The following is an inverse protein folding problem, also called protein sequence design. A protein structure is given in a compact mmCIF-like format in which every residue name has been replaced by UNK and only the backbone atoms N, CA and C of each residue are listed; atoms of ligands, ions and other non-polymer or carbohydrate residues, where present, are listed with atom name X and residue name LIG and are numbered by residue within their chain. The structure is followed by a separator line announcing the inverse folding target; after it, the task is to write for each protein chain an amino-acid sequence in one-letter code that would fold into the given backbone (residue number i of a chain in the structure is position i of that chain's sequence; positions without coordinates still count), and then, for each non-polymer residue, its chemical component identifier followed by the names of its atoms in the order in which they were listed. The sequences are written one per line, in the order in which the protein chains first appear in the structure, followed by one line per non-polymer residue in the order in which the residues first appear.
data_IF_184022043447
#
_entry.id   IF_184022043447
#
_cell.length_a   1.000
_cell.length_b   1.000
_cell.length_c   1.000
_cell.angle_alpha   90.00
_cell.angle_beta   90.00
_cell.angle_gamma   90.00
#
_symmetry.space_group_name_H-M   'P 1'
#
loop_
_entity.id
_entity.type
_entity.pdbx_description
1 polymer ?
#
# COMPACT_ATOMS: atom_id res chain seq x y z
N UNK A 1 20.30 -5.64 -11.66
CA UNK A 1 19.73 -4.36 -10.09
C UNK A 1 19.20 -5.76 -9.32
N UNK A 2 19.70 -5.76 -7.98
CA UNK A 2 19.42 -6.23 -7.11
C UNK A 2 18.16 -5.93 -5.82
N UNK A 3 17.16 -6.16 -6.31
CA UNK A 3 16.37 -5.76 -5.19
C UNK A 3 15.25 -6.63 -4.13
N UNK A 4 15.49 -6.38 -2.57
CA UNK A 4 15.80 -7.18 -1.68
C UNK A 4 14.06 -8.09 -1.89
N UNK A 5 13.42 -9.03 -2.06
CA UNK A 5 12.51 -9.65 -1.95
C UNK A 5 11.94 -9.56 -0.47
N UNK A 6 10.40 -9.62 -0.42
CA UNK A 6 9.99 -9.27 1.22
C UNK A 6 10.47 -10.57 1.74
N UNK A 7 10.59 -11.82 0.64
CA UNK A 7 11.36 -13.00 1.54
C UNK A 7 12.59 -13.03 2.21
N UNK A 8 13.09 -12.24 1.64
CA UNK A 8 14.16 -11.98 2.85
C UNK A 8 14.53 -11.35 3.98
N UNK A 9 13.21 -10.58 4.45
CA UNK A 9 13.01 -9.94 5.76
C UNK A 9 12.97 -11.51 6.89
N UNK A 10 13.68 -10.86 7.90
CA UNK A 10 13.72 -11.47 8.99
C UNK A 10 12.55 -11.15 10.23
N UNK A 11 11.96 -11.94 11.07
CA UNK A 11 11.20 -11.78 11.74
C UNK A 11 9.70 -10.85 11.76
N UNK A 12 9.37 -11.42 10.61
CA UNK A 12 7.82 -10.66 10.32
C UNK A 12 6.83 -11.21 11.29
N UNK A 13 6.66 -11.43 12.80
CA UNK A 13 5.68 -12.37 13.60
C UNK A 13 5.23 -10.86 14.30
N UNK A 14 4.33 -10.63 14.28
CA UNK A 14 3.79 -9.58 15.16
C UNK A 14 4.94 -8.14 15.04
N UNK A 15 5.01 -7.63 13.69
CA UNK A 15 5.83 -6.43 12.90
C UNK A 15 4.33 -6.28 11.70
N UNK A 16 4.51 -4.46 12.13
CA UNK A 16 3.51 -3.41 11.69
C UNK A 16 4.21 -3.67 10.19
N UNK A 17 3.56 -3.97 8.90
CA UNK A 17 4.13 -4.11 7.10
C UNK A 17 3.39 -3.04 6.65
N UNK A 18 3.99 -1.62 6.32
CA UNK A 18 3.43 -0.84 5.24
C UNK A 18 3.21 -1.32 3.86
N UNK A 19 2.33 -1.28 2.60
CA UNK A 19 2.31 -2.03 2.03
C UNK A 19 2.01 -1.38 0.88
N UNK A 20 2.72 -0.60 -0.05
CA UNK A 20 2.78 0.48 -0.97
C UNK A 20 1.66 -0.38 -2.39
N UNK A 21 0.38 -0.31 -2.25
CA UNK A 21 -0.51 -1.18 -3.20
C UNK A 21 -0.90 -0.45 -4.65
N UNK A 22 -1.21 -0.63 -5.71
CA UNK A 22 -1.53 0.16 -6.93
C UNK A 22 -3.66 -0.43 -6.67
N UNK A 23 -4.40 0.17 -6.14
CA UNK A 23 -5.94 0.06 -5.97
C UNK A 23 -6.25 0.94 -7.10
N UNK A 24 -5.44 1.89 -7.84
CA UNK A 24 -6.03 2.64 -9.06
C UNK A 24 -6.73 2.34 -9.99
N UNK A 25 -8.29 1.83 -9.42
CA UNK A 25 -9.30 1.46 -10.38
C UNK A 25 -10.16 2.56 -11.23
N UNK A 26 -10.41 2.41 -12.06
CA UNK A 26 -11.22 2.76 -12.97
C UNK A 26 -12.82 3.19 -12.83
N UNK A 27 -13.67 4.18 -13.18
CA UNK A 27 -14.63 5.03 -12.68
C UNK A 27 -15.68 4.44 -13.83
N UNK A 28 -16.74 3.53 -13.66
CA UNK A 28 -17.71 3.58 -15.05
C UNK A 28 -19.39 3.57 -14.35
N UNK A 29 -19.92 4.75 -15.01
CA UNK A 29 -20.90 5.46 -14.90
C UNK A 29 -21.08 5.92 -13.01
N UNK A 30 -19.69 6.91 -12.58
CA UNK A 30 -19.65 7.26 -11.18
C UNK A 30 -19.07 6.03 -10.53
N UNK A 31 -19.08 4.92 -10.54
CA UNK A 31 -19.00 4.11 -9.74
C UNK A 31 -17.70 3.39 -9.99
N UNK A 32 -16.42 2.88 -8.88
CA UNK A 32 -15.26 2.06 -9.00
C UNK A 32 -16.25 0.71 -9.95
N UNK A 33 -15.28 0.49 -10.80
CA UNK A 33 -15.24 -0.84 -11.61
C UNK A 33 -14.25 -1.62 -11.47
N UNK A 34 -14.55 -2.80 -10.34
CA UNK A 34 -14.53 -3.44 -10.34
C UNK A 34 -14.09 -5.15 -11.29
N UNK A 35 -14.68 -5.01 -12.42
CA UNK A 35 -14.13 -5.83 -13.07
C UNK A 35 -12.87 -6.46 -13.90
N UNK A 36 -12.02 -5.14 -13.70
CA UNK A 36 -10.72 -4.96 -13.90
C UNK A 36 -9.46 -4.99 -12.76
N UNK A 37 -10.15 -5.96 -11.68
CA UNK A 37 -9.75 -5.86 -10.63
C UNK A 37 -8.14 -6.91 -10.28
N UNK A 38 -7.48 -7.07 -11.66
CA UNK A 38 -5.84 -7.59 -11.96
C UNK A 38 -4.81 -6.23 -10.73
N UNK A 39 -4.86 -5.50 -10.70
CA UNK A 39 -4.37 -4.13 -10.04
C UNK A 39 -4.16 -4.73 -8.59
N UNK A 40 -6.02 -4.97 -7.74
CA UNK A 40 -6.33 -5.65 -7.00
C UNK A 40 -5.79 -7.12 -6.38
N UNK A 41 -5.85 -7.95 -7.56
CA UNK A 41 -5.19 -9.44 -7.29
C UNK A 41 -3.99 -9.15 -7.17
N UNK A 42 -2.95 -8.74 -7.78
CA UNK A 42 -1.36 -8.62 -8.01
C UNK A 42 -0.97 -8.43 -6.29
N UNK A 43 -1.65 -8.33 -5.40
CA UNK A 43 -1.05 -7.83 -4.27
C UNK A 43 -1.65 -9.08 -3.21
N UNK A 44 -2.29 -10.17 -3.91
CA UNK A 44 -2.89 -11.21 -3.03
C UNK A 44 -1.83 -12.43 -2.43
N UNK A 45 -1.34 -12.43 -3.19
CA UNK A 45 0.27 -13.47 -2.88
C UNK A 45 0.63 -12.91 -1.68
N UNK A 46 1.27 -11.77 -1.63
CA UNK A 46 2.25 -11.03 -0.65
C UNK A 46 1.14 -10.66 0.34
N UNK A 47 -0.01 -9.96 0.59
CA UNK A 47 -0.70 -10.25 1.56
C UNK A 47 -1.04 -11.64 2.37
N UNK A 48 -1.47 -12.76 1.90
CA UNK A 48 -1.05 -14.02 2.18
C UNK A 48 0.02 -14.53 2.79
N UNK A 49 0.96 -14.78 1.90
CA UNK A 49 2.28 -14.18 2.75
C UNK A 49 2.79 -13.88 3.90
N UNK A 50 2.48 -12.20 4.18
CA UNK A 50 2.78 -11.99 5.05
C UNK A 50 2.04 -11.82 6.43
N UNK A 51 0.54 -12.70 5.99
CA UNK A 51 0.04 -13.32 7.27
C UNK A 51 0.02 -14.49 7.84
N UNK A 52 0.82 -15.01 6.58
CA UNK A 52 1.77 -16.48 7.11
C UNK A 52 2.39 -16.37 8.23
N UNK A 53 2.99 -15.28 7.70
CA UNK A 53 4.16 -15.23 8.58
C UNK A 53 3.43 -14.36 9.96
N UNK A 54 2.46 -14.22 10.65
CA UNK A 54 1.99 -13.53 11.52
C UNK A 54 2.32 -11.86 11.62
N UNK A 55 2.49 -11.35 10.26
CA UNK A 55 2.26 -10.06 10.13
C UNK A 55 1.13 -9.01 10.66
N UNK A 56 1.19 -7.73 11.09
CA UNK A 56 0.02 -6.91 10.99
C UNK A 56 0.10 -6.13 9.00
N UNK A 57 -1.08 -6.03 8.33
CA UNK A 57 -0.64 -5.17 7.05
C UNK A 57 -1.34 -4.38 7.35
N UNK A 58 -0.52 -3.13 6.64
CA UNK A 58 -1.00 -1.75 6.41
C UNK A 58 -0.74 -1.26 5.24
N UNK A 59 -2.22 -1.69 4.21
CA UNK A 59 -2.05 -1.14 2.76
C UNK A 59 -1.79 0.32 2.79
N UNK A 60 -1.57 1.08 1.91
CA UNK A 60 -1.48 2.17 1.75
C UNK A 60 -1.63 2.29 0.05
N UNK A 61 -2.78 3.41 -0.89
CA UNK A 61 -2.74 3.07 -1.61
C UNK A 61 -3.34 4.62 -2.26
N UNK A 62 -4.04 4.73 -3.79
CA UNK A 62 -4.16 6.05 -3.79
C UNK A 62 -5.78 5.60 -5.06
N UNK A 63 -5.90 6.50 -5.33
CA UNK A 63 -7.22 6.38 -6.14
C UNK A 63 -7.10 8.04 -6.86
N UNK A 64 -7.04 8.01 -8.28
CA UNK A 64 -7.13 8.88 -9.16
C UNK A 64 -5.90 10.21 -8.72
N UNK A 65 -6.40 11.47 -9.07
CA UNK A 65 -5.46 12.50 -8.56
C UNK A 65 -6.72 13.46 -7.74
N UNK A 66 -7.42 13.69 -6.57
CA UNK A 66 -8.03 14.45 -6.18
C UNK A 66 -7.37 15.70 -5.35
N UNK A 67 -7.83 17.01 -5.60
CA UNK A 67 -7.35 18.15 -5.20
C UNK A 67 -7.82 18.40 -3.62
N UNK A 68 -8.12 17.58 -3.50
CA UNK A 68 -8.33 17.31 -1.18
C UNK A 68 -9.22 16.19 -1.15
N UNK A 69 -10.04 16.62 -0.48
CA UNK A 69 -10.70 15.03 0.43
C UNK A 69 -12.52 15.09 -0.52
N UNK A 70 -12.43 14.04 -1.38
CA UNK A 70 -13.29 14.18 -2.50
C UNK A 70 -13.94 12.23 -1.84
N UNK A 71 -15.15 12.06 -1.65
CA UNK A 71 -16.27 10.72 -1.12
C UNK A 71 -16.00 9.76 -2.38
N UNK A 72 -16.36 10.48 -3.92
CA UNK A 72 -16.00 9.95 -5.03
C UNK A 72 -14.65 8.89 -4.84
N UNK A 73 -13.50 9.44 -4.42
CA UNK A 73 -12.28 8.85 -4.65
C UNK A 73 -11.46 7.94 -3.13
N UNK A 74 -12.73 7.80 -1.95
CA UNK A 74 -12.26 7.21 -1.50
C UNK A 74 -12.09 5.65 -1.18
N UNK A 75 -11.49 4.92 -0.52
CA UNK A 75 -10.81 3.83 -0.71
C UNK A 75 -11.71 2.98 0.41
N UNK A 76 -13.19 2.94 0.91
CA UNK A 76 -13.24 2.35 1.73
C UNK A 76 -14.17 0.92 0.67
N UNK A 77 -14.33 1.51 -0.69
CA UNK A 77 -15.31 0.59 -1.28
C UNK A 77 -14.28 -0.74 -1.77
N UNK A 78 -12.83 0.08 -2.11
CA UNK A 78 -12.08 -1.09 -2.19
C UNK A 78 -11.50 -2.21 -1.10
N UNK A 79 -11.84 -1.57 0.16
CA UNK A 79 -11.57 -1.97 1.50
C UNK A 79 -12.48 -3.49 1.35
N UNK A 80 -13.97 -3.40 1.42
CA UNK A 80 -14.57 -3.89 1.35
C UNK A 80 -14.74 -5.32 0.35
N UNK A 81 -14.39 -4.88 -1.11
CA UNK A 81 -13.98 -5.31 -1.82
C UNK A 81 -12.93 -6.61 -1.54
N UNK A 82 -11.93 -5.90 -1.05
CA UNK A 82 -10.74 -7.04 -1.06
C UNK A 82 -11.08 -7.71 0.56
N UNK A 83 -11.62 -7.95 1.24
CA UNK A 83 -12.29 -7.77 2.27
C UNK A 83 -13.06 -9.48 1.62
N UNK A 84 -14.27 -9.29 0.80
CA UNK A 84 -14.69 -10.19 0.15
C UNK A 84 -13.83 -11.49 -0.63
N UNK A 85 -12.58 -10.96 -1.31
CA UNK A 85 -12.15 -11.44 -2.16
C UNK A 85 -11.17 -12.84 -1.80
N UNK A 86 -10.18 -11.94 -0.19
CA UNK A 86 -9.63 -12.72 0.85
C UNK A 86 -10.64 -13.46 1.25
N UNK A 87 -11.43 -13.27 1.93
CA UNK A 87 -12.84 -13.87 2.77
C UNK A 87 -12.26 -13.68 4.74
N UNK A 88 -11.36 -12.22 4.19
CA UNK A 88 -10.72 -12.14 5.68
C UNK A 88 -11.07 -10.49 6.30
N UNK A 89 -11.65 -10.53 7.29
CA UNK A 89 -11.37 -8.93 7.70
C UNK A 89 -10.55 -8.14 7.62
N UNK A 90 -11.02 -6.41 6.70
CA UNK A 90 -10.14 -5.54 6.20
C UNK A 90 -10.54 -4.14 7.10
N UNK A 91 -9.63 -4.22 8.18
CA UNK A 91 -10.15 -2.62 9.30
C UNK A 91 -9.78 -1.83 8.09
N UNK A 92 -11.01 -0.87 7.73
CA UNK A 92 -10.97 0.41 6.84
C UNK A 92 -10.43 1.87 7.61
N UNK A 93 -9.40 2.15 7.32
CA UNK A 93 -9.04 3.23 9.03
C UNK A 93 -9.01 4.72 7.72
N UNK A 94 -10.36 5.71 8.24
CA UNK A 94 -10.56 6.75 7.97
C UNK A 94 -9.88 7.75 8.93
N UNK A 95 -8.68 7.83 9.59
CA UNK A 95 -8.08 8.60 10.04
C UNK A 95 -7.37 9.68 9.04
N UNK A 96 -7.38 10.60 9.75
CA UNK A 96 -6.15 11.72 9.42
C UNK A 96 -4.65 11.27 9.54
N UNK A 97 -3.79 11.09 9.18
CA UNK A 97 -2.48 10.35 9.40
C UNK A 97 -1.71 11.61 9.98
N UNK A 98 -1.77 12.83 9.13
CA UNK A 98 -1.11 13.77 10.23
C UNK A 98 -1.68 14.29 11.64
N UNK A 99 -2.70 13.73 11.70
CA UNK A 99 -3.30 13.44 13.59
C UNK A 99 -2.22 12.34 14.58
N UNK A 100 -1.83 13.35 15.37
CA UNK A 100 -0.64 12.22 16.46
C UNK A 100 -1.30 11.16 16.51
N UNK A 101 -2.40 10.67 16.72
CA UNK A 101 -2.89 9.44 16.86
C UNK A 101 -3.73 8.57 16.51
N UNK A 102 -3.07 8.61 14.71
CA UNK A 102 -3.08 7.32 13.93
C UNK A 102 -2.80 6.41 14.08
N UNK A 103 -1.54 5.86 14.77
CA UNK A 103 -1.17 4.76 14.92
C UNK A 103 -1.90 3.60 15.90
N UNK A 104 -2.70 4.61 16.87
CA UNK A 104 -3.49 4.09 17.54
C UNK A 104 -4.51 3.05 17.50
N UNK A 105 -5.41 3.24 15.75
CA UNK A 105 -6.51 3.29 15.45
C UNK A 105 -6.00 1.94 14.22
N UNK A 106 -4.66 1.41 14.60
CA UNK A 106 -4.27 0.27 13.56
C UNK A 106 -4.61 -0.49 14.23
N UNK A 107 -5.36 -1.57 13.74
CA UNK A 107 -5.47 -3.38 14.76
C UNK A 107 -4.46 -4.46 13.96
N UNK A 108 -4.92 -5.08 14.76
CA UNK A 108 -4.33 -6.72 14.15
C UNK A 108 -4.47 -7.44 13.31
N UNK A 109 -4.20 -7.72 12.63
CA UNK A 109 -4.41 -8.31 10.63
C UNK A 109 -4.73 -7.33 9.94
N UNK A 110 -5.82 -7.10 8.99
CA UNK A 110 -5.32 -6.12 7.56
C UNK A 110 -6.30 -4.72 7.86
N UNK A 111 -5.16 -3.76 7.48
CA UNK A 111 -6.04 -2.31 7.73
C UNK A 111 -5.78 -1.78 6.06
N UNK A 112 -6.52 -1.24 6.07
CA UNK A 112 -6.36 -0.03 4.70
C UNK A 112 -6.55 1.30 4.91
N UNK A 113 -5.34 2.22 4.60
CA UNK A 113 -5.48 3.60 4.99
C UNK A 113 -6.64 4.10 3.90
N UNK A 114 -7.28 4.82 4.07
CA UNK A 114 -7.80 6.10 3.45
C UNK A 114 -6.59 6.23 2.45
N UNK A 115 -7.41 6.92 0.94
CA UNK A 115 -6.63 7.28 -0.07
C UNK A 115 -5.25 8.56 0.40
N UNK A 116 -4.25 8.17 -0.09
CA UNK A 116 -3.13 8.86 0.66
C UNK A 116 -2.92 9.80 -0.16
N UNK A 117 -3.49 10.08 -1.64
CA UNK A 117 -3.55 11.49 -2.05
C UNK A 117 -4.29 12.55 -1.73
N UNK A 118 -5.39 12.23 -0.89
CA UNK A 118 -6.34 12.88 0.33
C UNK A 118 -4.93 13.92 0.87
N UNK A 119 -3.99 13.62 1.03
CA UNK A 119 -2.65 14.13 2.23
C UNK A 119 -2.27 15.15 1.16
N UNK A 120 -1.97 16.37 0.99
CA UNK A 120 -0.90 17.28 0.00
C UNK A 120 0.53 16.44 0.12
N UNK A 121 0.88 16.38 1.41
CA UNK A 121 2.16 16.04 1.80
C UNK A 121 2.91 14.83 1.10
N UNK A 122 1.97 13.75 0.20
CA UNK A 122 1.89 12.79 -0.53
C UNK A 122 2.58 13.06 -1.55
N UNK A 123 2.19 14.11 -2.41
CA UNK A 123 2.60 14.33 -3.55
C UNK A 123 3.72 15.43 -3.50
N UNK A 124 4.06 16.09 -2.78
CA UNK A 124 4.61 17.76 -2.37
C UNK A 124 6.08 16.94 -1.94
N UNK A 125 6.35 15.31 -1.09
CA UNK A 125 7.77 15.51 -0.80
C UNK A 125 7.85 15.23 0.35
N UNK A 126 6.61 15.33 1.81
CA UNK A 126 6.84 16.08 2.61
C UNK A 126 7.19 14.87 3.93
N UNK A 127 8.44 15.92 3.95
CA UNK A 127 9.62 14.85 5.02
C UNK A 127 8.56 15.12 6.19
N UNK A 128 7.87 15.51 6.92
CA UNK A 128 7.50 15.39 8.25
C UNK A 128 6.08 13.98 7.77
N UNK A 129 5.23 14.37 6.74
CA UNK A 129 4.27 13.12 6.24
C UNK A 129 5.04 11.92 6.19
N UNK A 130 6.07 11.95 5.21
CA UNK A 130 6.97 10.66 5.24
C UNK A 130 7.11 10.13 6.84
N UNK A 131 7.52 10.85 7.84
CA UNK A 131 8.04 10.68 9.09
C UNK A 131 6.83 9.56 9.99
N UNK A 132 5.52 10.86 9.69
CA UNK A 132 4.20 10.21 10.31
C UNK A 132 3.60 9.23 9.61
N UNK A 133 3.62 8.58 8.38
CA UNK A 133 3.42 7.65 7.72
C UNK A 133 4.67 6.40 8.20
N UNK A 134 5.96 6.41 8.33
CA UNK A 134 6.95 5.36 8.40
C UNK A 134 6.70 5.13 9.61
N UNK A 135 5.69 6.08 10.94
CA UNK A 135 5.86 5.95 12.44
C UNK A 135 4.75 4.32 12.51
N UNK A 136 3.92 4.65 11.40
CA UNK A 136 2.80 3.05 11.43
C UNK A 136 3.08 1.69 10.97
N UNK A 137 4.10 1.64 11.07
CA UNK A 137 4.91 0.16 10.46
C UNK A 137 6.25 0.03 11.07
N UNK A 138 6.82 -1.05 11.18
CA UNK A 138 7.98 -1.32 11.69
C UNK A 138 8.64 -1.55 10.06
N UNK A 139 8.23 -2.12 8.52
CA UNK A 139 8.96 -2.47 7.25
C UNK A 139 7.76 -1.31 6.43
N UNK A 140 8.75 -1.34 5.30
CA UNK A 140 7.67 -1.07 3.59
C UNK A 140 8.14 -2.26 2.97
N UNK A 141 6.91 -2.39 2.38
CA UNK A 141 7.23 -2.94 0.91
C UNK A 141 5.80 -2.07 0.12
N UNK A 142 7.31 -2.37 -1.36
CA UNK A 142 6.39 -1.50 -2.71
C UNK A 142 5.95 -2.86 -3.37
N UNK A 143 4.79 -3.20 -3.60
CA UNK A 143 4.04 -4.01 -4.55
C UNK A 143 2.94 -2.94 -5.21
N UNK A 144 3.95 -1.76 -5.64
CA UNK A 144 3.12 -1.09 -6.74
C UNK A 144 3.87 -0.55 -8.02
N UNK A 145 4.23 -1.24 -8.92
CA UNK A 145 5.30 -0.92 -10.04
C UNK A 145 4.82 -0.13 -10.93
N UNK A 146 3.51 0.34 -11.16
CA UNK A 146 3.19 1.24 -11.86
C UNK A 146 3.41 2.81 -11.57
N UNK A 147 3.73 2.78 -9.53
CA UNK A 147 4.02 4.24 -9.66
C UNK A 147 5.42 4.30 -8.84
N UNK A 148 6.42 3.28 -8.98
CA UNK A 148 7.80 3.45 -8.64
C UNK A 148 8.43 4.55 -9.53
N UNK A 149 8.36 4.68 -10.51
CA UNK A 149 8.73 6.03 -11.23
C UNK A 149 8.42 7.41 -10.73
N UNK A 150 7.50 7.68 -9.63
CA UNK A 150 7.11 8.92 -9.30
C UNK A 150 8.12 9.19 -8.12
N UNK A 151 8.09 10.03 -7.33
CA UNK A 151 8.99 10.96 -6.25
C UNK A 151 7.75 10.89 -4.74
N UNK A 152 6.68 10.05 -5.12
CA UNK A 152 5.62 10.68 -4.15
C UNK A 152 6.52 9.60 -2.52
N UNK A 153 5.80 10.57 -1.52
CA UNK A 153 6.42 10.01 -0.28
C UNK A 153 6.27 8.66 -0.12
N UNK A 154 4.94 7.98 -0.20
CA UNK A 154 4.16 6.35 0.05
C UNK A 154 5.44 5.88 -1.01
N UNK A 155 6.19 6.14 -1.81
CA UNK A 155 6.56 5.11 -3.05
C UNK A 155 8.14 5.70 -2.34
N UNK A 156 8.49 6.89 -2.36
CA UNK A 156 10.22 6.98 -2.49
C UNK A 156 10.52 7.41 -0.96
N UNK A 157 10.20 7.97 -0.29
CA UNK A 157 10.05 8.64 1.17
C UNK A 157 10.10 7.42 2.44
N UNK A 158 9.37 6.27 2.20
CA UNK A 158 8.86 5.34 3.14
C UNK A 158 10.10 4.54 2.83
N UNK A 159 10.76 4.08 1.67
CA UNK A 159 11.86 3.02 1.84
C UNK A 159 13.13 3.89 2.74
N UNK A 160 13.67 5.14 2.72
CA UNK A 160 14.84 6.25 3.53
C UNK A 160 14.29 5.55 4.43
N UNK A 161 13.07 5.75 5.21
CA UNK A 161 13.02 5.75 6.84
C UNK A 161 13.06 3.89 7.57
N UNK A 162 12.28 3.40 6.76
CA UNK A 162 12.02 1.88 6.71
C UNK A 162 12.85 1.06 6.01
N UNK A 163 13.27 -0.06 7.03
CA UNK A 163 13.81 -1.24 6.49
C UNK A 163 12.35 -1.93 4.75
N UNK A 164 13.08 -1.24 3.62
CA UNK A 164 12.25 -1.75 2.69
C UNK A 164 12.62 -2.93 1.39
N UNK A 165 11.42 -3.58 1.54
CA UNK A 165 11.62 -4.65 0.28
C UNK A 165 9.96 -4.99 -0.80
N UNK A 166 10.68 -5.43 -1.71
CA UNK A 166 9.72 -5.42 -3.07
C UNK A 166 9.05 -6.76 -2.20
N UNK A 167 7.45 -5.95 -3.23
CA UNK A 167 6.76 -7.22 -2.70
C UNK A 167 7.03 -8.46 -3.74
N UNK A 168 6.03 -9.50 -3.81
CA UNK A 168 5.90 -10.76 -4.51
C UNK A 168 5.72 -10.69 -5.86
N UNK A 169 4.85 -9.50 -6.42
CA UNK A 169 4.05 -9.54 -8.05
C UNK A 169 5.03 -8.12 -8.17
N UNK A 170 5.85 -7.28 -7.21
CA UNK A 170 6.75 -6.65 -8.04
C UNK A 170 8.00 -6.90 -8.37
N UNK A 171 8.49 -8.36 -7.49
CA UNK A 171 9.51 -8.68 -7.84
C UNK A 171 9.26 -9.81 -9.38
N UNK A 172 8.73 -9.94 -9.40
CA UNK A 172 8.22 -10.83 -10.46
C UNK A 172 8.48 -10.02 -11.98
N UNK A 173 7.88 -9.07 -12.08
CA UNK A 173 7.64 -7.84 -13.00
C UNK A 173 8.75 -7.51 -13.21
N UNK A 174 9.85 -7.30 -12.30
CA UNK A 174 11.17 -6.64 -12.37
C UNK A 174 12.17 -7.61 -12.85
N UNK A 175 11.84 -9.22 -12.31
CA UNK A 175 12.66 -10.16 -13.11
C UNK A 175 12.32 -10.21 -14.24
N UNK A 176 10.88 -10.09 -14.93
CA UNK A 176 10.47 -10.46 -15.86
C UNK A 176 11.31 -9.39 -17.18
N UNK A 177 11.14 -8.30 -16.40
CA UNK A 177 11.50 -6.75 -17.26
C UNK A 177 13.49 -6.88 -17.33
N UNK A 178 14.00 -7.11 -16.60
CA UNK A 178 15.45 -7.84 -16.11
C UNK A 178 16.01 -8.63 -17.05
N UNK A 179 14.92 -9.57 -17.55
CA UNK A 179 15.64 -10.68 -18.50
C UNK A 179 15.35 -10.05 -20.08
N UNK A 180 15.01 -8.75 -20.76
CA UNK A 180 14.03 -8.61 -21.57
C UNK A 180 15.41 -6.97 -22.06
N UNK A 181 16.17 -6.82 -20.86
CA UNK A 181 16.97 -5.71 -20.70
C UNK A 181 18.50 -6.12 -21.27
N UNK A 182 19.10 -5.89 -22.00
CA UNK A 182 20.88 -6.04 -22.25
C UNK A 182 21.82 -6.09 -21.07
#
# INVERSE_FOLDING_TARGET
MHIKSIKEARNLKNKRVLIRVDYNLPFKNGKLDFSEDLRIKASFETIKYLRGKGADIILISHLARPEGWEKKFGLAPVAKYLEKSIGQKVNFIKVNIEKKNAAGKIKSGINMLENIRFYKGEQEGDAEFARRLASLGDIFVNEAFSVSHRKDVSVAGLPELLPAYAGLHLEKEIKNLSRLLP
#
